data_IF_353795840064
#
_entry.id   IF_353795840064
#
_cell.length_a   1.000
_cell.length_b   1.000
_cell.length_c   1.000
_cell.angle_alpha   90.00
_cell.angle_beta   90.00
_cell.angle_gamma   90.00
#
_symmetry.space_group_name_H-M   'P 1'
#
loop_
_entity.id
_entity.type
_entity.pdbx_description
1 polymer ?
#
# COMPACT_ATOMS: atom_id res chain seq x y z
N UNK A 1 15.06 -27.20 -56.70
CA UNK A 1 14.91 -25.99 -56.92
C UNK A 1 14.66 -25.11 -56.18
N UNK A 2 15.27 -24.00 -55.50
CA UNK A 2 16.77 -22.89 -55.68
C UNK A 2 16.74 -22.47 -54.00
N UNK A 3 17.68 -22.64 -53.65
CA UNK A 3 18.60 -21.77 -52.77
C UNK A 3 18.10 -20.36 -52.62
N UNK A 4 18.69 -19.93 -51.85
CA UNK A 4 19.88 -19.87 -50.44
C UNK A 4 19.97 -18.33 -49.74
N UNK A 5 20.64 -18.82 -48.75
CA UNK A 5 21.62 -18.00 -48.42
C UNK A 5 21.15 -16.24 -47.39
N UNK A 6 21.00 -15.63 -46.31
CA UNK A 6 22.03 -15.15 -45.43
C UNK A 6 22.53 -15.18 -44.37
N UNK A 7 23.50 -16.75 -44.62
CA UNK A 7 24.27 -16.54 -43.11
C UNK A 7 25.36 -15.68 -43.72
N UNK A 8 25.66 -15.53 -42.32
CA UNK A 8 27.45 -14.93 -41.60
C UNK A 8 27.28 -13.62 -40.94
N UNK A 9 27.39 -14.40 -39.67
CA UNK A 9 28.75 -14.46 -39.38
C UNK A 9 29.94 -13.94 -38.85
N UNK A 10 30.36 -13.30 -37.43
CA UNK A 10 31.19 -13.59 -37.19
C UNK A 10 31.53 -12.77 -35.93
N UNK A 11 31.33 -13.26 -34.57
CA UNK A 11 32.38 -13.96 -33.76
C UNK A 11 33.21 -13.07 -32.49
N UNK A 12 33.10 -13.12 -31.60
CA UNK A 12 34.23 -13.00 -30.47
C UNK A 12 33.77 -13.87 -29.23
N UNK A 13 34.38 -15.11 -28.88
CA UNK A 13 34.03 -16.18 -28.35
C UNK A 13 35.27 -16.52 -27.79
N UNK A 14 35.57 -16.09 -26.14
CA UNK A 14 36.53 -16.82 -25.32
C UNK A 14 35.62 -16.22 -23.55
N UNK A 15 36.05 -16.97 -22.64
CA UNK A 15 36.63 -18.14 -22.44
C UNK A 15 36.10 -18.93 -21.61
N UNK A 16 36.31 -20.47 -21.51
CA UNK A 16 35.50 -21.43 -20.58
C UNK A 16 35.42 -20.93 -19.24
N UNK A 17 34.36 -20.98 -18.34
CA UNK A 17 34.50 -21.47 -16.83
C UNK A 17 33.04 -22.60 -16.89
N UNK A 18 33.74 -23.58 -16.13
CA UNK A 18 33.01 -24.94 -15.32
C UNK A 18 32.45 -24.40 -14.43
N UNK A 19 30.82 -24.32 -14.15
CA UNK A 19 30.57 -23.83 -12.51
C UNK A 19 29.38 -23.50 -12.89
N UNK A 20 28.33 -24.35 -12.12
CA UNK A 20 26.87 -24.34 -11.66
C UNK A 20 25.76 -24.10 -12.65
N UNK A 21 25.00 -24.41 -11.89
CA UNK A 21 23.26 -23.83 -12.27
C UNK A 21 23.21 -22.26 -12.65
N UNK A 22 23.18 -21.94 -13.42
CA UNK A 22 22.39 -20.60 -12.93
C UNK A 22 21.26 -20.44 -12.45
N UNK A 23 21.24 -20.34 -11.23
CA UNK A 23 20.05 -19.54 -10.81
C UNK A 23 19.63 -18.33 -11.26
N UNK A 24 19.09 -17.96 -12.49
CA UNK A 24 18.11 -16.88 -13.06
C UNK A 24 18.12 -15.73 -12.34
N UNK A 25 18.55 -15.47 -10.90
CA UNK A 25 18.30 -14.65 -10.33
C UNK A 25 18.42 -13.22 -11.01
N UNK A 26 17.07 -13.08 -11.74
CA UNK A 26 16.81 -11.65 -12.46
C UNK A 26 16.97 -10.50 -10.72
N UNK A 27 17.92 -9.54 -10.93
CA UNK A 27 17.51 -8.20 -10.19
C UNK A 27 16.36 -8.13 -9.81
N UNK A 28 15.27 -8.28 -8.60
CA UNK A 28 14.18 -7.65 -7.87
C UNK A 28 14.80 -5.93 -8.55
N UNK A 29 14.24 -5.57 -9.97
CA UNK A 29 14.64 -4.13 -10.14
C UNK A 29 13.72 -3.50 -8.90
N UNK A 30 14.51 -2.98 -8.01
CA UNK A 30 14.00 -2.39 -6.91
C UNK A 30 14.38 -0.92 -7.99
N UNK A 31 12.93 -0.60 -8.54
CA UNK A 31 12.39 0.51 -9.14
C UNK A 31 12.14 1.61 -7.92
N UNK A 32 12.75 2.60 -8.21
CA UNK A 32 12.76 3.66 -7.05
C UNK A 32 11.26 3.66 -6.99
N UNK A 33 10.53 4.30 -5.62
CA UNK A 33 9.18 4.35 -5.24
C UNK A 33 8.55 5.57 -6.65
N UNK A 34 7.58 4.85 -6.81
CA UNK A 34 6.54 5.46 -7.42
C UNK A 34 5.60 6.46 -7.06
N UNK A 35 6.45 7.66 -6.71
CA UNK A 35 5.89 8.87 -5.91
C UNK A 35 5.03 10.04 -6.41
N UNK A 36 4.43 9.80 -8.40
CA UNK A 36 3.62 10.53 -8.42
C UNK A 36 2.20 10.95 -7.96
N UNK A 37 1.87 12.07 -8.19
CA UNK A 37 0.45 12.03 -7.57
C UNK A 37 -0.75 11.37 -7.48
N UNK A 38 -0.76 10.76 -9.30
CA UNK A 38 -1.33 9.72 -9.85
C UNK A 38 -1.36 8.42 -8.59
N UNK A 39 -0.37 7.76 -8.65
CA UNK A 39 0.11 6.50 -8.06
C UNK A 39 -0.58 6.60 -6.63
N UNK A 40 -0.08 8.12 -5.57
CA UNK A 40 -0.67 8.55 -4.27
C UNK A 40 -1.88 8.37 -4.18
N UNK A 41 -2.50 9.20 -5.10
CA UNK A 41 -3.93 9.08 -5.07
C UNK A 41 -4.18 7.60 -5.10
N UNK A 42 -4.59 7.09 -5.97
CA UNK A 42 -4.41 5.68 -6.32
C UNK A 42 -4.58 4.73 -5.16
N UNK A 43 -3.41 4.72 -4.15
CA UNK A 43 -3.32 4.32 -2.94
C UNK A 43 -4.47 5.00 -2.31
N UNK A 44 -4.54 6.42 -1.96
CA UNK A 44 -5.43 6.96 -1.00
C UNK A 44 -6.94 6.12 -1.52
N UNK A 45 -7.33 6.25 -2.88
CA UNK A 45 -8.34 5.57 -3.04
C UNK A 45 -8.67 4.51 -3.17
N UNK A 46 -8.03 3.51 -3.30
CA UNK A 46 -7.87 1.84 -3.17
C UNK A 46 -8.37 1.83 -1.63
N UNK A 47 -7.33 2.55 -0.86
CA UNK A 47 -7.75 2.44 0.47
C UNK A 47 -8.61 2.54 1.13
N UNK A 48 -9.15 3.44 0.97
CA UNK A 48 -10.44 4.41 1.38
C UNK A 48 -11.85 3.29 0.58
N UNK A 49 -11.69 3.03 -0.10
CA UNK A 49 -12.54 1.50 -0.95
C UNK A 49 -12.58 0.75 0.14
N UNK A 50 -11.33 -0.07 0.48
CA UNK A 50 -11.11 -1.17 1.10
C UNK A 50 -11.82 -0.96 2.56
N UNK A 51 -11.82 0.66 3.01
CA UNK A 51 -11.87 0.69 4.67
C UNK A 51 -13.05 0.71 4.36
N UNK A 52 -13.98 1.44 3.59
CA UNK A 52 -15.54 1.11 3.64
C UNK A 52 -16.37 -0.18 3.17
N UNK A 53 -15.39 -1.28 2.60
CA UNK A 53 -16.05 -2.52 2.53
C UNK A 53 -15.53 -3.18 3.39
N UNK A 54 -14.91 -3.09 4.68
CA UNK A 54 -14.79 -3.40 5.59
C UNK A 54 -15.82 -2.99 6.60
N UNK A 55 -16.24 -1.19 6.52
CA UNK A 55 -17.21 -1.22 7.13
C UNK A 55 -18.54 -1.31 6.77
N UNK A 56 -18.54 -1.72 5.81
CA UNK A 56 -19.98 -2.93 5.21
C UNK A 56 -20.30 -3.64 5.88
N UNK A 57 -18.85 -4.45 6.26
CA UNK A 57 -19.26 -5.89 6.93
C UNK A 57 -19.25 -6.20 7.95
N UNK A 58 -18.72 -4.51 8.74
CA UNK A 58 -19.03 -4.50 10.52
C UNK A 58 -19.50 -3.23 11.01
N UNK A 59 -20.85 -3.76 11.21
CA UNK A 59 -21.93 -3.11 11.72
C UNK A 59 -21.42 -1.79 12.38
N UNK A 60 -21.41 -2.63 13.75
CA UNK A 60 -20.69 -1.54 14.87
C UNK A 60 -19.39 -0.35 14.68
N UNK A 61 -18.12 -1.26 14.10
CA UNK A 61 -17.34 -0.32 14.02
C UNK A 61 -18.01 1.15 12.69
N UNK A 62 -18.51 1.07 11.64
CA UNK A 62 -19.75 2.03 10.78
C UNK A 62 -20.25 2.36 11.73
N UNK A 63 -21.17 1.93 13.02
CA UNK A 63 -21.76 2.87 13.70
C UNK A 63 -21.55 4.13 14.26
N UNK A 64 -19.59 3.46 14.82
CA UNK A 64 -18.88 4.40 15.75
C UNK A 64 -18.37 5.49 14.55
N UNK A 65 -17.84 5.51 13.27
CA UNK A 65 -17.37 6.22 12.40
C UNK A 65 -18.55 7.22 11.72
N UNK A 66 -19.69 6.97 11.61
CA UNK A 66 -20.29 7.44 11.17
C UNK A 66 -20.93 8.42 12.10
N UNK A 67 -21.11 7.91 13.40
CA UNK A 67 -21.71 8.92 14.35
C UNK A 67 -20.64 9.87 14.69
N UNK A 68 -19.23 9.87 14.58
CA UNK A 68 -18.04 10.93 14.78
C UNK A 68 -18.26 12.23 13.83
N UNK A 69 -19.05 11.99 12.97
CA UNK A 69 -19.09 13.28 12.12
C UNK A 69 -20.17 14.27 12.45
N UNK A 70 -21.31 13.94 13.53
CA UNK A 70 -22.14 14.63 14.27
C UNK A 70 -21.41 15.27 15.30
N UNK A 71 -19.86 14.25 15.77
CA UNK A 71 -19.02 14.73 17.48
C UNK A 71 -18.20 15.93 17.18
N UNK A 72 -17.54 16.33 18.26
CA UNK A 72 -16.61 17.23 18.11
C UNK A 72 -15.14 16.29 18.27
N UNK A 73 -13.79 16.60 17.26
CA UNK A 73 -12.72 15.70 17.03
C UNK A 73 -12.20 14.94 18.03
N UNK A 74 -12.26 15.48 19.66
CA UNK A 74 -11.77 14.77 21.09
C UNK A 74 -13.10 14.00 21.43
N UNK A 75 -14.30 14.22 21.48
CA UNK A 75 -15.60 12.56 21.41
C UNK A 75 -15.05 11.86 20.85
N UNK A 76 -15.20 12.51 19.19
CA UNK A 76 -15.06 11.43 18.24
C UNK A 76 -13.91 9.97 18.13
N UNK A 77 -13.00 10.54 18.90
CA UNK A 77 -11.78 9.96 18.95
C UNK A 77 -11.59 9.33 20.64
N UNK A 78 -12.80 9.79 21.53
CA UNK A 78 -12.81 8.62 22.44
C UNK A 78 -13.64 7.90 22.18
N UNK A 79 -14.80 7.86 21.72
CA UNK A 79 -15.46 6.94 21.14
C UNK A 79 -15.06 5.81 20.13
N UNK A 80 -14.46 6.24 18.89
CA UNK A 80 -13.48 5.00 18.64
C UNK A 80 -13.06 4.38 18.87
N UNK A 81 -11.54 5.29 19.68
CA UNK A 81 -11.05 4.66 20.53
C UNK A 81 -11.75 3.61 21.74
N UNK A 82 -12.50 3.78 22.32
CA UNK A 82 -13.28 3.23 23.35
C UNK A 82 -13.87 1.44 22.66
N UNK A 83 -14.22 2.06 21.23
CA UNK A 83 -15.09 0.76 20.25
C UNK A 83 -13.75 0.07 19.72
N UNK A 84 -12.60 0.47 19.80
CA UNK A 84 -11.51 -0.48 19.10
C UNK A 84 -11.00 -1.10 20.36
N UNK A 85 -10.92 -0.13 21.38
CA UNK A 85 -9.90 -0.92 22.37
C UNK A 85 -11.02 -2.41 23.16
N UNK A 86 -12.34 -2.26 22.51
CA UNK A 86 -13.67 -3.35 23.01
C UNK A 86 -13.45 -4.42 21.49
N UNK A 87 -12.98 -3.86 20.89
CA UNK A 87 -12.84 -4.70 19.25
C UNK A 87 -10.94 -4.90 19.05
N UNK A 88 -10.38 -5.28 19.29
CA UNK A 88 -8.91 -5.17 19.39
C UNK A 88 -8.94 -6.07 17.99
N UNK A 89 -9.42 -7.33 17.44
CA UNK A 89 -9.42 -7.68 16.02
C UNK A 89 -9.67 -6.72 15.30
N UNK A 90 -10.92 -5.77 15.28
CA UNK A 90 -11.57 -5.14 14.23
C UNK A 90 -10.47 -3.76 14.57
N UNK A 91 -9.49 -3.70 15.64
CA UNK A 91 -8.76 -2.58 15.29
C UNK A 91 -7.48 -2.80 14.31
N UNK A 92 -6.91 -3.85 14.63
CA UNK A 92 -6.02 -4.13 13.81
C UNK A 92 -6.09 -4.89 12.18
N UNK A 93 -7.58 -5.33 12.25
CA UNK A 93 -7.73 -5.36 9.97
C UNK A 93 -7.96 -4.34 9.98
N UNK A 94 -8.85 -3.02 10.56
CA UNK A 94 -9.13 -1.52 9.88
C UNK A 94 -7.55 -1.18 9.72
N UNK A 95 -6.85 -0.79 11.01
CA UNK A 95 -4.92 -0.73 10.50
C UNK A 95 -4.70 -1.31 9.32
N UNK A 96 -4.51 -2.38 9.18
CA UNK A 96 -3.76 -3.17 7.98
C UNK A 96 -4.36 -2.65 6.74
N UNK A 97 -6.09 -2.61 6.60
CA UNK A 97 -6.36 -1.72 5.72
C UNK A 97 -5.84 -0.37 5.33
N UNK A 98 -5.82 -0.04 6.70
CA UNK A 98 -5.26 1.58 6.54
C UNK A 98 -3.55 1.84 6.05
N UNK A 99 -3.06 1.15 6.46
CA UNK A 99 -1.31 0.96 6.36
C UNK A 99 -0.86 1.46 5.16
N UNK A 100 -1.51 0.95 3.84
CA UNK A 100 -0.75 1.75 2.62
C UNK A 100 -0.49 3.21 2.44
N UNK A 101 -1.51 4.28 2.90
CA UNK A 101 -1.60 5.65 3.08
C UNK A 101 -0.13 5.68 3.75
N UNK A 102 0.38 5.47 4.90
CA UNK A 102 1.11 5.78 5.38
C UNK A 102 2.86 5.02 4.98
N UNK A 103 2.41 3.79 4.52
CA UNK A 103 3.74 2.85 3.93
C UNK A 103 4.01 4.07 2.28
N UNK A 104 2.66 4.86 1.79
CA UNK A 104 3.28 5.42 0.58
C UNK A 104 3.45 7.00 1.00
N UNK A 105 3.76 7.20 2.06
CA UNK A 105 4.00 8.49 3.16
C UNK A 105 5.22 9.03 3.21
N UNK A 106 5.44 7.46 3.81
CA UNK A 106 6.95 7.14 4.48
C UNK A 106 7.86 7.23 3.34
N UNK A 107 7.65 6.28 2.47
CA UNK A 107 8.47 5.84 1.26
C UNK A 107 8.73 7.02 0.19
N UNK A 108 7.50 7.82 0.12
CA UNK A 108 7.54 9.15 -0.73
C UNK A 108 8.03 10.43 -0.13
N UNK A 109 7.99 10.42 1.60
CA UNK A 109 8.50 11.60 2.52
C UNK A 109 7.22 12.66 1.95
N UNK A 110 5.77 12.60 2.33
CA UNK A 110 5.07 13.07 1.46
C UNK A 110 4.17 13.13 2.94
N UNK A 111 3.15 14.04 2.50
CA UNK A 111 1.29 14.41 3.15
C UNK A 111 0.58 14.16 2.63
N UNK A 112 -0.14 13.05 2.00
CA UNK A 112 -1.27 13.01 1.07
C UNK A 112 -2.49 13.15 1.61
N UNK A 113 -2.86 13.12 2.76
CA UNK A 113 -4.24 13.24 3.59
C UNK A 113 -4.32 14.47 3.78
N UNK A 114 -5.67 15.23 3.92
CA UNK A 114 -6.10 16.69 4.21
C UNK A 114 -5.65 16.66 5.81
N UNK A 115 -5.34 17.81 6.47
CA UNK A 115 -4.76 18.32 7.75
C UNK A 115 -5.58 17.47 8.70
N UNK A 116 -6.82 17.48 8.58
CA UNK A 116 -7.73 17.31 9.72
C UNK A 116 -7.97 15.67 9.64
N UNK A 117 -7.75 14.98 8.61
CA UNK A 117 -8.05 13.25 8.14
C UNK A 117 -6.36 12.80 8.33
N UNK A 118 -5.49 13.62 7.72
CA UNK A 118 -3.92 12.84 8.77
C UNK A 118 -3.73 12.99 10.24
N UNK A 119 -4.30 13.91 11.13
CA UNK A 119 -4.63 13.63 12.30
C UNK A 119 -5.32 12.83 12.98
N UNK A 120 -6.37 12.61 12.25
CA UNK A 120 -7.64 11.65 12.75
C UNK A 120 -6.40 9.77 12.48
N UNK A 121 -5.84 9.74 11.59
CA UNK A 121 -5.34 8.57 10.83
C UNK A 121 -4.14 8.78 11.94
N UNK A 122 -3.46 9.19 12.02
CA UNK A 122 -2.14 9.14 13.17
C UNK A 122 -2.81 9.00 14.30
N UNK A 123 -3.91 9.50 14.67
CA UNK A 123 -4.18 8.95 16.30
C UNK A 123 -4.33 7.35 16.50
N UNK A 124 -5.35 7.39 15.25
CA UNK A 124 -6.01 5.65 15.56
C UNK A 124 -4.56 4.88 15.17
N UNK A 125 -3.94 5.21 14.53
CA UNK A 125 -2.58 3.97 14.14
C UNK A 125 -2.26 3.96 15.36
N UNK A 126 -1.71 4.86 16.32
CA UNK A 126 -1.18 5.03 17.05
C UNK A 126 -1.89 3.91 18.55
N UNK A 127 -3.00 4.22 18.14
CA UNK A 127 -3.23 2.86 19.35
C UNK A 127 -4.24 3.90 20.25
#
# INVERSE_FOLDING_TARGET
>A
MKFSHHLTRRTAGAACALGAAAVITAPAASAAPDCSQERLSDTVGSTTIAARGYLDSHPGARAVIDAASNQSRPEASANIRSYFTAHPTEYHELRGILAPIGDAQRECNVTVLPPGLASAYDEFMAG
#
